data_IF_651419468747
#
_entry.id   IF_651419468747
#
_cell.length_a   1.000
_cell.length_b   1.000
_cell.length_c   1.000
_cell.angle_alpha   90.00
_cell.angle_beta   90.00
_cell.angle_gamma   90.00
#
_symmetry.space_group_name_H-M   'P 1'
#
loop_
_entity.id
_entity.type
_entity.pdbx_description
1 polymer ?
#
# COMPACT_ATOMS: atom_id res chain seq x y z
N UNK A 1 10.58 -34.21 19.81
CA UNK A 1 10.01 -33.48 20.69
C UNK A 1 10.69 -32.21 20.14
N UNK A 2 9.78 -31.39 19.73
CA UNK A 2 10.33 -29.84 19.15
C UNK A 2 9.97 -29.09 19.91
N UNK A 3 10.68 -28.25 21.21
CA UNK A 3 10.43 -27.57 22.34
C UNK A 3 9.82 -26.49 22.11
N UNK A 4 8.50 -25.87 21.82
CA UNK A 4 8.09 -24.85 21.50
C UNK A 4 8.77 -23.49 22.58
N UNK A 5 9.40 -22.35 22.34
CA UNK A 5 10.35 -21.45 22.88
C UNK A 5 9.02 -20.40 23.27
N UNK A 6 8.05 -20.14 24.14
CA UNK A 6 6.75 -20.02 24.22
C UNK A 6 7.60 -18.22 24.28
N UNK A 7 7.29 -17.05 23.50
CA UNK A 7 7.58 -15.85 23.28
C UNK A 7 6.87 -15.45 24.50
N UNK A 8 7.56 -15.15 25.48
CA UNK A 8 7.05 -14.19 26.32
C UNK A 8 6.20 -13.16 26.22
N UNK A 9 4.93 -13.07 27.08
CA UNK A 9 3.35 -12.01 26.69
C UNK A 9 4.31 -11.02 27.62
N UNK A 10 4.56 -9.65 27.70
CA UNK A 10 4.55 -8.71 28.07
C UNK A 10 3.33 -8.54 28.91
N UNK A 11 3.53 -8.32 29.70
CA UNK A 11 2.75 -7.81 30.70
C UNK A 11 2.25 -6.24 31.08
N UNK A 12 0.83 -5.75 31.18
CA UNK A 12 0.68 -4.21 31.05
C UNK A 12 1.58 -3.56 32.01
N UNK A 13 2.25 -4.08 33.06
CA UNK A 13 3.34 -3.47 33.98
C UNK A 13 4.57 -3.25 33.13
N UNK A 14 4.90 -4.58 32.39
CA UNK A 14 6.32 -3.89 31.54
C UNK A 14 5.99 -3.01 30.26
N UNK A 15 4.84 -3.10 29.88
CA UNK A 15 4.43 -2.01 28.59
C UNK A 15 4.38 -0.68 29.49
N UNK A 16 4.47 -0.72 30.72
CA UNK A 16 4.08 1.30 31.44
C UNK A 16 5.58 1.37 31.80
N UNK A 17 6.20 0.41 31.97
CA UNK A 17 7.62 0.67 32.12
C UNK A 17 8.57 0.81 30.95
N UNK A 18 8.50 0.39 29.57
CA UNK A 18 8.62 0.44 28.27
C UNK A 18 8.27 1.76 27.81
N UNK A 19 7.21 2.58 28.22
CA UNK A 19 6.43 3.48 27.76
C UNK A 19 6.91 4.38 28.78
N UNK A 20 7.23 4.38 29.63
CA UNK A 20 7.80 5.77 31.27
C UNK A 20 8.93 5.96 30.69
N UNK A 21 9.95 4.95 29.85
CA UNK A 21 11.53 4.70 29.71
C UNK A 21 11.27 5.85 28.53
N UNK A 22 10.54 5.76 27.79
CA UNK A 22 10.21 6.71 26.28
C UNK A 22 9.91 7.81 26.68
N UNK A 23 9.11 8.22 27.79
CA UNK A 23 8.50 9.99 27.94
C UNK A 23 9.17 10.46 28.69
N UNK A 24 10.18 10.34 29.31
CA UNK A 24 11.35 11.34 29.95
C UNK A 24 12.38 11.93 29.21
N UNK A 25 12.06 12.86 28.17
CA UNK A 25 12.97 13.69 27.89
C UNK A 25 12.84 14.42 26.31
N UNK A 26 11.73 14.14 25.72
CA UNK A 26 11.32 14.68 24.18
C UNK A 26 10.44 15.76 24.43
N UNK A 27 10.50 16.78 24.76
CA UNK A 27 9.54 18.51 24.61
C UNK A 27 9.80 18.00 22.98
N UNK A 28 8.44 18.27 22.75
CA UNK A 28 8.22 18.97 21.13
C UNK A 28 8.74 20.23 20.85
N UNK A 29 9.94 20.26 20.46
CA UNK A 29 10.55 21.62 20.02
C UNK A 29 10.82 21.36 18.69
N UNK A 30 10.18 21.79 17.50
CA UNK A 30 11.17 22.21 16.24
C UNK A 30 11.39 20.52 15.59
N UNK A 31 10.65 20.04 15.13
CA UNK A 31 11.12 19.47 13.54
C UNK A 31 11.16 20.53 13.06
N UNK A 32 12.63 20.63 12.12
CA UNK A 32 12.79 20.97 10.96
C UNK A 32 12.10 20.44 10.56
N UNK A 33 10.93 21.41 9.21
CA UNK A 33 10.26 21.05 7.98
C UNK A 33 10.87 20.23 6.86
N UNK A 34 11.77 19.17 7.68
CA UNK A 34 11.60 18.04 6.80
C UNK A 34 9.95 17.74 6.77
N UNK A 35 9.41 17.85 5.22
CA UNK A 35 8.17 17.59 5.35
C UNK A 35 7.88 16.18 5.88
N UNK A 36 6.63 15.89 6.68
CA UNK A 36 6.00 14.77 6.29
C UNK A 36 6.24 14.22 5.11
N UNK A 37 6.65 12.48 4.38
CA UNK A 37 6.29 12.59 3.41
C UNK A 37 5.09 12.46 2.83
N UNK A 38 3.51 12.39 4.04
CA UNK A 38 2.59 12.51 3.25
C UNK A 38 1.97 13.59 3.19
N UNK A 39 2.96 14.65 3.68
CA UNK A 39 2.43 16.14 3.17
C UNK A 39 3.80 16.71 1.85
N UNK A 40 4.64 16.01 1.32
CA UNK A 40 4.77 15.77 0.09
C UNK A 40 3.92 15.66 -0.71
N UNK A 41 3.02 16.45 -1.00
CA UNK A 41 1.93 16.41 -1.83
C UNK A 41 2.81 15.59 -3.29
N UNK A 42 2.54 14.33 -3.94
CA UNK A 42 2.58 13.66 -5.16
C UNK A 42 2.47 14.90 -5.93
N UNK A 43 2.88 14.70 -7.18
CA UNK A 43 2.89 15.79 -8.10
C UNK A 43 1.19 15.84 -8.35
N UNK A 44 0.76 17.20 -8.59
CA UNK A 44 -0.69 17.37 -8.61
C UNK A 44 -1.67 16.48 -8.67
N UNK A 45 -2.28 15.19 -8.69
CA UNK A 45 -2.88 14.58 -9.26
C UNK A 45 -3.96 15.27 -9.40
N UNK A 46 -4.44 15.59 -10.63
CA UNK A 46 -5.84 15.72 -11.50
C UNK A 46 -6.81 14.98 -11.74
N UNK A 47 -6.16 13.69 -11.44
CA UNK A 47 -7.56 12.81 -11.51
C UNK A 47 -7.54 11.80 -10.40
N UNK A 48 -8.90 11.19 -9.69
CA UNK A 48 -9.03 10.55 -9.04
C UNK A 48 -10.14 9.29 -9.39
N UNK A 49 -9.91 8.08 -8.71
CA UNK A 49 -10.75 6.77 -9.34
C UNK A 49 -11.33 6.88 -7.47
N UNK A 50 -12.65 6.24 -7.35
CA UNK A 50 -13.42 6.22 -6.61
C UNK A 50 -13.40 4.72 -6.10
N UNK A 51 -13.39 4.09 -5.58
CA UNK A 51 -13.30 2.90 -4.64
C UNK A 51 -14.15 2.47 -4.46
N UNK A 52 -15.22 2.84 -3.55
CA UNK A 52 -16.65 2.79 -3.97
C UNK A 52 -17.46 3.55 -4.59
N UNK A 53 -18.82 3.26 -4.40
CA UNK A 53 -20.04 3.98 -4.70
C UNK A 53 -19.97 4.84 -3.62
N UNK A 54 -19.63 6.70 -4.35
CA UNK A 54 -19.49 7.58 -3.32
C UNK A 54 -20.76 8.99 -3.71
N UNK A 55 -21.06 9.24 -2.68
CA UNK A 55 -21.88 10.43 -2.68
C UNK A 55 -20.89 11.85 -3.14
N UNK A 56 -21.53 12.74 -3.89
CA UNK A 56 -21.18 13.86 -3.74
C UNK A 56 -21.97 14.72 -3.26
N UNK A 57 -21.31 15.83 -3.12
CA UNK A 57 -22.75 17.13 -1.83
C UNK A 57 -22.33 18.59 -2.32
N UNK A 58 -23.16 19.22 -1.91
CA UNK A 58 -22.59 20.95 -2.90
C UNK A 58 -21.47 21.62 -2.08
N UNK A 59 -21.97 21.19 -0.90
CA UNK A 59 -20.52 22.20 -0.33
C UNK A 59 -19.36 20.81 0.59
N UNK A 60 -18.45 20.94 1.03
CA UNK A 60 -17.58 19.82 1.25
C UNK A 60 -17.91 19.20 3.12
N UNK A 61 -19.28 19.18 3.15
CA UNK A 61 -19.38 18.62 4.31
C UNK A 61 -20.71 17.58 4.07
N UNK A 62 -20.63 16.56 4.50
CA UNK A 62 -21.39 15.27 4.85
C UNK A 62 -22.95 15.85 5.32
N UNK A 63 -23.25 16.97 5.90
CA UNK A 63 -24.38 17.62 6.25
C UNK A 63 -25.09 18.47 4.84
N UNK A 64 -24.04 18.73 3.77
CA UNK A 64 -24.37 19.43 2.86
C UNK A 64 -25.69 18.45 2.16
N UNK A 65 -26.13 19.38 1.16
CA UNK A 65 -27.20 18.47 0.13
C UNK A 65 -26.59 17.73 -0.77
N UNK A 66 -26.98 16.70 -0.95
CA UNK A 66 -27.01 15.46 -1.62
C UNK A 66 -27.20 15.92 -3.09
N UNK A 67 -25.94 16.00 -4.20
CA UNK A 67 -26.67 16.21 -4.71
C UNK A 67 -26.03 15.19 -6.16
N UNK A 68 -26.04 14.29 -6.05
CA UNK A 68 -26.15 12.41 -6.45
C UNK A 68 -24.80 11.77 -5.83
N UNK A 69 -24.43 10.24 -7.08
CA UNK A 69 -23.21 9.88 -6.73
C UNK A 69 -22.25 9.46 -7.99
N UNK A 70 -21.49 8.82 -7.62
CA UNK A 70 -20.79 7.91 -8.67
C UNK A 70 -20.57 6.28 -8.39
N UNK A 71 -20.43 5.63 -8.85
CA UNK A 71 -20.78 4.40 -8.80
C UNK A 71 -18.65 3.98 -8.76
N UNK A 72 -18.74 2.86 -8.38
CA UNK A 72 -16.90 2.22 -7.98
C UNK A 72 -16.49 2.61 -9.61
N UNK A 73 -14.85 2.54 -9.30
CA UNK A 73 -14.37 2.35 -10.62
C UNK A 73 -14.41 4.23 -11.59
N UNK A 74 -15.11 4.75 -11.37
CA UNK A 74 -15.19 6.38 -11.73
C UNK A 74 -14.33 7.28 -11.61
N UNK A 75 -13.70 7.50 -12.74
CA UNK A 75 -12.34 8.52 -12.88
C UNK A 75 -13.20 9.97 -12.93
N UNK A 76 -12.60 10.84 -11.98
CA UNK A 76 -13.50 11.95 -11.68
C UNK A 76 -12.19 13.16 -11.43
N UNK A 77 -12.38 14.23 -12.15
CA UNK A 77 -11.21 15.56 -12.42
C UNK A 77 -11.39 15.68 -10.62
N UNK A 78 -10.03 16.02 -10.32
CA UNK A 78 -9.66 16.65 -9.33
C UNK A 78 -9.88 18.13 -9.64
N UNK A 79 -10.50 19.37 -9.26
CA UNK A 79 -10.21 20.35 -9.80
C UNK A 79 -9.60 21.11 -8.17
N UNK A 80 -10.25 20.75 -7.00
CA UNK A 80 -9.39 21.17 -6.01
C UNK A 80 -9.55 20.63 -4.48
N UNK A 81 -9.26 20.31 -3.46
CA UNK A 81 -8.56 20.23 -2.54
C UNK A 81 -8.74 21.23 -1.22
N UNK A 82 -9.84 20.76 -0.24
CA UNK A 82 -10.21 21.39 0.92
C UNK A 82 -10.43 21.00 1.92
N UNK A 83 -10.44 21.80 3.25
CA UNK A 83 -10.44 21.13 4.27
C UNK A 83 -11.81 21.54 4.83
N UNK A 84 -12.75 20.22 5.01
CA UNK A 84 -14.82 21.19 5.16
C UNK A 84 -15.09 20.53 6.41
N UNK A 85 -15.37 19.96 6.16
CA UNK A 85 -16.10 19.06 7.96
C UNK A 85 -14.86 18.56 8.42
N UNK A 86 -14.65 19.40 9.88
CA UNK A 86 -14.03 18.46 10.86
C UNK A 86 -13.74 17.03 11.61
N UNK A 87 -15.10 16.58 10.89
CA UNK A 87 -15.14 15.32 10.83
C UNK A 87 -15.28 14.15 9.79
N UNK A 88 -14.86 13.15 9.62
CA UNK A 88 -13.83 12.55 10.33
C UNK A 88 -12.35 13.43 10.71
N UNK A 89 -11.85 13.88 11.87
CA UNK A 89 -10.92 14.17 12.41
C UNK A 89 -9.81 14.31 11.99
N UNK A 90 -9.59 12.45 11.75
CA UNK A 90 -8.47 12.16 11.20
C UNK A 90 -8.21 12.61 9.36
N UNK A 91 -9.45 12.35 8.67
CA UNK A 91 -9.31 13.32 7.69
C UNK A 91 -10.04 14.37 7.45
N UNK A 92 -10.07 15.68 7.18
CA UNK A 92 -11.17 16.30 7.14
C UNK A 92 -11.17 16.92 5.46
N UNK A 93 -10.06 16.32 4.60
CA UNK A 93 -9.67 16.55 3.35
C UNK A 93 -11.20 15.89 2.35
N UNK A 94 -11.65 16.96 1.63
CA UNK A 94 -12.26 17.58 0.32
C UNK A 94 -12.14 17.61 -0.83
N UNK A 95 -12.33 16.76 -1.86
CA UNK A 95 -12.19 17.33 -3.66
C UNK A 95 -13.01 17.33 -3.92
N UNK A 96 -13.12 18.47 -4.72
CA UNK A 96 -13.84 18.98 -5.60
C UNK A 96 -13.71 18.62 -6.80
N UNK A 97 -14.69 18.11 -7.90
CA UNK A 97 -15.27 17.42 -9.19
C UNK A 97 -15.85 18.17 -9.59
N UNK A 98 -16.46 17.87 -10.85
CA UNK A 98 -17.47 18.81 -12.29
C UNK A 98 -18.87 18.69 -10.97
N UNK A 99 -18.90 17.96 -10.98
CA UNK A 99 -20.45 17.76 -10.30
C UNK A 99 -20.85 18.33 -8.61
N UNK A 100 -19.80 17.93 -7.81
CA UNK A 100 -19.68 18.61 -6.48
C UNK A 100 -18.48 17.79 -5.51
N UNK A 101 -18.48 17.85 -4.26
CA UNK A 101 -17.75 18.07 -3.21
C UNK A 101 -18.08 16.29 -2.94
N UNK A 102 -16.25 15.49 -2.59
CA UNK A 102 -16.43 13.92 -1.88
C UNK A 102 -15.36 14.31 -1.45
N UNK A 103 -15.65 13.40 -0.14
CA UNK A 103 -14.90 12.97 1.02
C UNK A 103 -13.64 12.23 0.20
N UNK A 104 -12.57 13.20 0.93
CA UNK A 104 -10.95 12.18 0.19
C UNK A 104 -10.90 10.52 0.29
N UNK A 105 -11.40 10.19 1.66
CA UNK A 105 -11.00 8.68 2.36
C UNK A 105 -10.83 7.35 1.00
N UNK A 106 -12.14 8.06 -0.20
CA UNK A 106 -12.36 6.65 -1.08
C UNK A 106 -12.28 7.20 -2.14
N UNK A 107 -11.65 8.29 -2.58
CA UNK A 107 -10.83 8.38 -3.87
C UNK A 107 -9.43 8.20 -3.73
N UNK A 108 -8.80 7.48 -4.95
CA UNK A 108 -7.83 7.00 -5.03
C UNK A 108 -7.09 8.15 -5.76
N UNK A 109 -6.07 9.43 -5.46
CA UNK A 109 -5.11 9.37 -6.76
C UNK A 109 -4.55 8.76 -7.34
N UNK A 110 -4.82 9.26 -8.78
CA UNK A 110 -4.25 8.20 -9.99
C UNK A 110 -3.67 9.14 -10.52
N UNK A 111 -3.33 8.42 -11.76
CA UNK A 111 -2.90 9.40 -13.30
C UNK A 111 -3.00 8.78 -14.22
N UNK A 112 -2.88 8.99 -15.41
CA UNK A 112 -3.63 8.08 -16.80
C UNK A 112 -2.36 8.42 -17.62
N UNK A 113 -1.20 7.69 -17.24
CA UNK A 113 -0.10 7.67 -17.71
C UNK A 113 -0.29 6.86 -18.79
N UNK A 114 0.13 6.52 -20.46
CA UNK A 114 0.65 5.46 -20.69
C UNK A 114 2.31 5.63 -21.80
N UNK A 115 2.84 4.10 -21.49
CA UNK A 115 4.04 3.72 -21.57
C UNK A 115 4.46 2.89 -22.76
N UNK A 116 5.63 3.83 -23.28
CA UNK A 116 6.21 2.54 -24.06
C UNK A 116 6.19 1.41 -23.81
N UNK A 117 6.02 0.16 -24.65
CA UNK A 117 5.99 -1.17 -24.45
C UNK A 117 7.29 -2.15 -24.25
N UNK A 118 7.76 -2.51 -23.10
CA UNK A 118 9.41 -3.19 -23.26
C UNK A 118 8.95 -4.83 -24.54
N UNK A 119 9.76 -4.77 -25.36
CA UNK A 119 9.28 -5.62 -26.38
C UNK A 119 10.00 -6.70 -26.01
N UNK A 120 11.03 -7.01 -25.30
CA UNK A 120 11.89 -8.29 -24.81
C UNK A 120 12.14 -8.12 -22.74
N UNK A 121 11.27 -9.19 -22.70
CA UNK A 121 11.22 -9.31 -21.04
C UNK A 121 12.49 -9.95 -20.48
N UNK A 122 13.30 -10.18 -19.49
CA UNK A 122 14.31 -10.64 -18.89
C UNK A 122 13.81 -12.32 -18.67
N UNK A 123 14.62 -13.33 -18.89
CA UNK A 123 14.39 -14.88 -18.51
C UNK A 123 13.35 -14.90 -16.77
N UNK A 124 13.81 -14.29 -15.60
CA UNK A 124 13.29 -14.09 -14.91
C UNK A 124 11.93 -13.63 -14.61
N UNK A 125 11.41 -12.69 -15.69
CA UNK A 125 10.25 -11.73 -15.74
C UNK A 125 10.91 -9.86 -15.64
N UNK A 126 9.99 -9.34 -15.62
CA UNK A 126 10.10 -7.76 -15.24
C UNK A 126 9.00 -7.36 -14.17
N UNK A 127 9.52 -7.10 -13.47
CA UNK A 127 8.82 -6.30 -12.49
C UNK A 127 8.13 -4.80 -13.32
N UNK A 128 6.45 -4.57 -13.16
CA UNK A 128 5.97 -3.58 -13.23
C UNK A 128 5.03 -2.87 -12.67
N UNK A 129 4.67 -1.59 -12.32
CA UNK A 129 3.73 -0.75 -12.22
C UNK A 129 2.44 -0.45 -13.35
N UNK A 130 1.06 -0.42 -12.52
CA UNK A 130 0.04 0.22 -13.40
C UNK A 130 -0.07 2.04 -13.12
N UNK A 131 0.09 2.19 -14.47
CA UNK A 131 -0.07 3.74 -14.46
C UNK A 131 -0.97 4.24 -14.89
N UNK A 132 -2.53 3.84 -15.18
CA UNK A 132 -3.77 4.10 -15.58
C UNK A 132 -4.36 3.86 -14.14
N UNK A 133 -5.48 4.47 -13.99
CA UNK A 133 -6.39 4.20 -12.92
C UNK A 133 -6.77 2.82 -13.10
N UNK A 134 -6.80 2.32 -13.86
CA UNK A 134 -7.23 0.48 -13.56
C UNK A 134 -6.89 -0.29 -15.44
N UNK A 135 -6.19 -1.38 -14.73
CA UNK A 135 -5.96 -2.04 -16.37
C UNK A 135 -6.96 -3.08 -16.38
N UNK A 136 -7.73 -3.69 -17.34
CA UNK A 136 -8.48 -4.71 -17.31
C UNK A 136 -7.78 -6.11 -17.69
N UNK A 137 -7.41 -7.07 -16.84
CA UNK A 137 -6.89 -8.11 -17.37
C UNK A 137 -8.10 -8.82 -18.07
N UNK A 138 -7.16 -10.32 -18.65
CA UNK A 138 -7.73 -11.32 -19.38
C UNK A 138 -7.26 -12.80 -19.62
N UNK A 139 -7.58 -13.49 -18.73
CA UNK A 139 -7.37 -14.78 -19.20
C UNK A 139 -7.61 -15.30 -20.92
N UNK A 140 -6.66 -15.78 -21.24
CA UNK A 140 -6.98 -16.66 -22.31
C UNK A 140 -6.22 -18.16 -22.04
N UNK A 141 -7.77 -18.41 -22.91
CA UNK A 141 -7.69 -20.27 -23.27
C UNK A 141 -8.12 -20.63 -24.28
N UNK A 142 -8.53 -22.26 -24.83
CA UNK A 142 -9.26 -22.36 -25.44
C UNK A 142 -10.54 -22.14 -26.61
N UNK A 143 -11.42 -21.55 -25.12
CA UNK A 143 -11.97 -21.05 -25.83
C UNK A 143 -12.46 -19.45 -25.75
N UNK A 144 -11.35 -18.43 -26.40
CA UNK A 144 -11.07 -17.40 -26.08
C UNK A 144 -10.84 -16.38 -24.95
N UNK A 145 -11.35 -15.14 -25.00
CA UNK A 145 -10.65 -14.29 -24.30
C UNK A 145 -11.64 -13.95 -22.80
N UNK A 146 -11.35 -14.59 -21.73
CA UNK A 146 -12.28 -14.63 -20.50
C UNK A 146 -11.95 -13.35 -19.54
N UNK A 147 -12.64 -12.44 -19.10
CA UNK A 147 -12.60 -11.32 -18.50
C UNK A 147 -12.02 -11.65 -17.03
N UNK A 148 -10.81 -11.36 -16.67
CA UNK A 148 -10.04 -11.19 -15.55
C UNK A 148 -10.21 -10.03 -14.50
N UNK A 149 -9.01 -10.15 -13.86
CA UNK A 149 -9.17 -8.93 -12.89
C UNK A 149 -9.06 -7.78 -13.49
N UNK A 150 -9.46 -6.68 -12.62
CA UNK A 150 -8.78 -5.35 -12.66
C UNK A 150 -7.77 -4.92 -11.94
N UNK A 151 -6.60 -4.61 -12.59
CA UNK A 151 -5.07 -4.35 -11.80
C UNK A 151 -5.38 -2.82 -11.94
N UNK A 152 -5.46 -2.17 -10.41
CA UNK A 152 -5.41 -0.78 -10.34
C UNK A 152 -4.01 -0.12 -10.30
N UNK A 153 -4.28 1.38 -10.43
CA UNK A 153 -3.34 2.51 -10.34
C UNK A 153 -2.41 1.79 -8.92
N UNK A 154 -0.96 2.15 -8.77
CA UNK A 154 -0.20 1.24 -8.10
C UNK A 154 0.18 0.23 -7.60
N UNK A 155 -0.85 -0.55 -8.38
CA UNK A 155 -0.79 -1.84 -8.10
C UNK A 155 0.85 -2.75 -8.86
N UNK A 156 1.52 -3.90 -8.32
CA UNK A 156 2.99 -4.35 -9.18
C UNK A 156 2.45 -5.67 -9.18
N UNK A 157 3.02 -6.06 -10.82
CA UNK A 157 2.91 -7.58 -11.04
C UNK A 157 4.18 -7.96 -11.93
N UNK A 158 4.61 -8.91 -11.86
CA UNK A 158 5.71 -9.57 -12.42
C UNK A 158 5.24 -9.73 -14.11
N UNK A 159 5.64 -9.45 -14.80
CA UNK A 159 5.45 -9.52 -16.80
C UNK A 159 6.60 -10.60 -17.30
N UNK A 160 5.92 -11.58 -17.58
CA UNK A 160 6.77 -12.56 -17.96
C UNK A 160 7.10 -12.69 -19.65
N UNK A 161 6.16 -12.13 -20.24
CA UNK A 161 6.24 -12.01 -21.56
C UNK A 161 5.74 -10.60 -22.35
N UNK A 162 6.10 -10.72 -23.03
CA UNK A 162 5.49 -9.77 -24.32
C UNK A 162 5.14 -10.25 -25.25
N UNK A 163 3.65 -9.77 -26.45
CA UNK A 163 3.74 -10.58 -27.17
C UNK A 163 2.47 -9.26 -28.44
N UNK A 164 2.21 -9.46 -29.32
CA UNK A 164 1.38 -8.38 -30.29
C UNK A 164 0.57 -9.30 -30.31
N UNK A 165 -0.26 -8.95 -30.35
CA UNK A 165 -2.24 -9.23 -30.82
C UNK A 165 -2.63 -8.87 -32.28
N UNK A 166 -3.42 -9.63 -32.55
CA UNK A 166 -4.26 -9.56 -33.78
C UNK A 166 -4.63 -8.42 -34.00
N UNK A 167 -4.79 -7.55 -33.35
CA UNK A 167 -5.06 -6.30 -33.80
C UNK A 167 -4.14 -4.83 -34.14
N UNK A 168 -2.61 -5.49 -33.65
CA UNK A 168 -1.87 -4.79 -33.02
C UNK A 168 -1.53 -4.40 -31.91
N UNK A 169 -2.27 -4.67 -31.32
CA UNK A 169 -2.11 -4.37 -29.65
C UNK A 169 -0.89 -5.41 -28.81
N UNK A 170 -0.40 -4.53 -27.97
CA UNK A 170 0.82 -4.98 -27.40
C UNK A 170 0.69 -5.54 -26.23
N UNK A 171 0.52 -7.07 -25.61
CA UNK A 171 0.18 -7.24 -24.58
C UNK A 171 1.56 -7.62 -23.77
N UNK A 172 1.12 -7.48 -22.47
CA UNK A 172 1.97 -8.18 -21.11
C UNK A 172 1.10 -9.30 -20.59
N UNK A 173 1.71 -10.77 -20.54
CA UNK A 173 1.64 -11.60 -19.94
C UNK A 173 2.17 -11.60 -18.20
N UNK A 174 0.97 -11.89 -17.42
CA UNK A 174 1.45 -11.68 -15.93
C UNK A 174 0.99 -12.85 -15.17
N UNK A 175 1.96 -13.55 -14.24
CA UNK A 175 2.29 -15.07 -14.11
C UNK A 175 1.70 -14.15 -12.45
N UNK A 176 0.47 -14.85 -12.00
CA UNK A 176 -0.56 -14.79 -11.00
C UNK A 176 0.02 -15.76 -9.94
N UNK A 177 0.54 -15.42 -8.87
CA UNK A 177 1.35 -15.84 -7.69
C UNK A 177 0.90 -16.35 -6.50
N UNK A 178 -0.82 -16.36 -7.13
CA UNK A 178 -1.82 -17.38 -6.06
C UNK A 178 -1.74 -18.86 -6.30
N UNK A 179 -2.59 -18.31 -7.79
CA UNK A 179 -3.11 -19.36 -8.18
C UNK A 179 -1.76 -20.04 -9.33
N UNK A 180 -0.93 -19.57 -9.51
CA UNK A 180 -0.19 -19.92 -11.02
C UNK A 180 -0.55 -19.50 -12.57
N UNK A 181 -1.87 -18.85 -12.49
CA UNK A 181 -2.91 -18.15 -13.72
C UNK A 181 -1.67 -17.28 -14.55
N UNK A 182 -2.11 -17.46 -15.77
CA UNK A 182 -1.57 -16.43 -16.90
C UNK A 182 -2.65 -15.61 -16.98
N UNK A 183 -2.16 -13.91 -16.93
CA UNK A 183 -3.65 -12.66 -17.16
C UNK A 183 -2.62 -12.38 -18.07
N UNK A 184 -3.24 -11.40 -19.01
CA UNK A 184 -2.52 -10.70 -20.14
C UNK A 184 -3.50 -8.99 -20.07
N UNK A 185 -2.48 -7.90 -20.00
CA UNK A 185 -3.04 -6.94 -19.81
C UNK A 185 -2.49 -6.18 -21.17
N UNK A 186 -3.18 -5.14 -21.41
CA UNK A 186 -2.28 -3.75 -22.30
C UNK A 186 -1.22 -3.12 -21.63
N UNK A 187 0.09 -3.31 -22.69
CA UNK A 187 1.48 -3.40 -22.14
C UNK A 187 1.82 -1.68 -21.86
N UNK A 188 1.30 -1.18 -22.59
CA UNK A 188 1.04 0.55 -22.60
C UNK A 188 0.42 0.77 -21.05
N UNK A 189 -0.38 0.20 -20.56
CA UNK A 189 -0.82 0.56 -18.82
C UNK A 189 -0.18 0.50 -17.74
N UNK A 190 1.29 -0.18 -18.03
CA UNK A 190 2.42 -0.95 -16.86
C UNK A 190 3.89 -0.14 -16.92
N UNK A 191 4.52 0.41 -16.39
CA UNK A 191 5.96 0.58 -16.84
C UNK A 191 6.56 -0.38 -15.73
N UNK A 192 7.86 -0.56 -16.63
CA UNK A 192 8.89 -1.06 -15.52
C UNK A 192 9.59 -0.65 -14.49
N UNK A 193 9.70 -1.03 -13.14
CA UNK A 193 10.39 -0.89 -12.43
C UNK A 193 11.73 -1.03 -12.38
N UNK A 194 12.26 0.36 -12.59
CA UNK A 194 14.05 -0.15 -12.98
C UNK A 194 14.94 -0.73 -11.47
N UNK A 195 16.01 -1.17 -11.59
CA UNK A 195 16.80 -1.42 -10.13
C UNK A 195 17.30 -0.15 -9.46
N UNK A 196 17.36 0.72 -9.97
CA UNK A 196 17.48 2.37 -8.98
C UNK A 196 16.06 2.55 -8.30
N UNK A 197 15.12 1.79 -8.41
CA UNK A 197 14.26 2.47 -8.12
C UNK A 197 13.77 2.00 -6.54
N UNK A 198 14.19 0.50 -6.77
CA UNK A 198 14.09 -0.53 -5.36
C UNK A 198 15.65 -0.40 -4.83
N UNK A 199 16.44 0.27 -4.82
CA UNK A 199 18.00 0.23 -4.43
C UNK A 199 17.30 0.90 -2.85
N UNK A 200 18.54 0.16 -2.03
CA UNK A 200 18.32 0.06 -0.32
C UNK A 200 18.66 1.69 -0.15
N UNK A 201 17.59 1.67 1.10
CA UNK A 201 17.63 3.23 1.42
C UNK A 201 18.35 3.30 2.49
N UNK A 202 18.89 4.41 2.92
CA UNK A 202 20.34 4.36 4.38
C UNK A 202 21.06 2.59 4.63
N UNK A 203 21.22 1.90 3.60
CA UNK A 203 22.25 0.30 3.76
C UNK A 203 22.85 0.21 4.75
N UNK A 204 23.23 0.86 5.20
CA UNK A 204 24.71 1.57 6.39
C UNK A 204 23.72 2.26 7.99
N UNK A 205 22.35 1.97 7.73
CA UNK A 205 21.94 2.40 9.01
C UNK A 205 21.85 1.80 10.12
N UNK A 206 21.96 2.55 11.14
CA UNK A 206 22.36 1.98 12.12
C UNK A 206 21.21 1.82 13.13
N UNK A 207 20.83 0.24 13.34
CA UNK A 207 19.84 -0.04 14.70
C UNK A 207 18.72 0.79 14.27
N UNK A 208 18.12 0.14 13.25
CA UNK A 208 17.07 0.37 12.26
C UNK A 208 15.39 -0.54 12.79
N UNK A 209 14.76 0.67 13.19
CA UNK A 209 13.61 0.33 13.76
C UNK A 209 12.10 0.61 13.80
N UNK A 210 10.97 0.32 13.65
CA UNK A 210 9.71 0.83 13.16
C UNK A 210 8.86 0.55 14.56
N UNK A 211 8.17 1.70 14.51
CA UNK A 211 7.34 1.66 16.00
C UNK A 211 5.88 2.03 14.72
N UNK A 212 4.81 1.33 15.35
CA UNK A 212 3.63 0.87 14.66
C UNK A 212 2.55 1.51 15.52
N UNK A 213 2.21 2.70 16.06
CA UNK A 213 1.19 3.51 16.95
C UNK A 213 -0.28 2.91 16.50
N UNK A 214 -1.02 1.79 16.89
CA UNK A 214 -2.54 1.85 16.82
C UNK A 214 -3.46 2.41 17.01
N UNK A 215 -3.13 3.56 18.27
CA UNK A 215 -3.68 4.79 18.74
C UNK A 215 -4.17 5.78 18.02
N UNK A 216 -2.69 5.44 17.63
CA UNK A 216 -2.81 6.99 16.59
C UNK A 216 -2.50 7.07 14.73
N UNK A 217 -2.94 5.88 15.14
CA UNK A 217 -3.12 5.16 13.49
C UNK A 217 -1.45 5.96 12.68
N UNK A 218 -0.71 5.83 13.00
CA UNK A 218 0.75 6.31 12.48
C UNK A 218 2.12 4.76 12.69
N UNK A 219 2.81 5.42 11.29
CA UNK A 219 4.04 4.58 11.28
C UNK A 219 5.37 5.82 11.10
N UNK A 220 6.21 5.03 12.73
CA UNK A 220 7.67 5.57 12.67
C UNK A 220 8.87 4.92 12.16
N UNK A 221 9.37 5.20 11.34
CA UNK A 221 11.01 4.52 11.07
C UNK A 221 12.28 5.58 11.85
N UNK A 222 12.93 4.90 12.33
CA UNK A 222 13.88 4.94 13.24
C UNK A 222 15.43 4.57 12.49
N UNK A 223 16.24 5.05 12.61
CA UNK A 223 18.04 4.99 12.62
C UNK A 223 18.32 5.44 14.30
N UNK A 224 19.01 4.55 14.82
CA UNK A 224 19.12 4.35 16.54
C UNK A 224 17.55 5.42 16.57
N UNK A 225 18.04 6.61 17.54
CA UNK A 225 17.07 6.99 18.63
C UNK A 225 16.27 8.30 17.30
N UNK A 226 16.62 8.24 16.28
CA UNK A 226 16.29 9.38 15.10
C UNK A 226 15.35 8.89 14.48
N UNK A 227 13.81 10.00 14.20
CA UNK A 227 13.09 9.49 13.28
C UNK A 227 13.69 9.59 12.32
N UNK A 228 13.74 9.09 11.12
CA UNK A 228 13.80 9.47 9.83
C UNK A 228 12.58 9.38 8.58
N UNK A 229 11.44 8.87 8.74
CA UNK A 229 10.55 8.67 8.05
C UNK A 229 8.84 8.40 8.77
N UNK A 230 7.62 9.10 8.76
CA UNK A 230 6.61 8.89 9.29
C UNK A 230 5.64 9.29 7.89
N UNK A 231 4.28 8.02 8.99
CA UNK A 231 3.23 7.95 7.54
C UNK A 231 1.88 7.81 8.44
N UNK A 232 1.10 8.23 7.97
CA UNK A 232 -0.25 7.87 8.49
C UNK A 232 -0.33 6.50 8.09
N UNK A 233 -1.09 5.20 8.29
CA UNK A 233 -1.62 3.90 8.10
C UNK A 233 -2.75 3.75 8.49
N UNK A 234 -3.15 2.65 8.48
CA UNK A 234 -4.51 1.67 8.09
C UNK A 234 -4.47 0.57 8.74
N UNK A 235 -4.66 -0.08 10.15
CA UNK A 235 -4.43 -1.49 11.12
C UNK A 235 -5.48 -1.92 11.07
N UNK A 236 -5.77 -3.14 11.32
CA UNK A 236 -6.93 -3.99 11.79
C UNK A 236 -8.01 -3.29 12.64
N UNK A 237 -9.21 -3.63 12.11
CA UNK A 237 -10.78 -3.12 12.38
C UNK A 237 -10.75 -3.44 13.49
N UNK A 238 -10.77 -4.84 14.20
CA UNK A 238 -11.01 -5.06 15.51
C UNK A 238 -9.93 -5.28 16.69
N UNK A 239 -9.79 -4.90 17.67
CA UNK A 239 -9.18 -5.34 18.62
C UNK A 239 -8.39 -6.50 18.82
N UNK A 240 -7.06 -6.39 18.36
CA UNK A 240 -6.36 -7.85 18.27
C UNK A 240 -5.73 -8.36 16.90
N UNK A 241 -6.47 -7.72 15.77
CA UNK A 241 -6.68 -8.12 14.58
C UNK A 241 -5.19 -7.45 13.85
N UNK A 242 -4.38 -6.86 14.16
CA UNK A 242 -3.24 -6.01 14.65
C UNK A 242 -2.37 -6.24 15.96
N UNK A 243 -1.79 -7.50 16.08
CA UNK A 243 -1.38 -7.85 17.35
C UNK A 243 -0.45 -6.70 17.90
N UNK A 244 -0.45 -6.28 19.23
CA UNK A 244 0.53 -5.82 20.08
C UNK A 244 1.59 -6.60 19.91
N UNK A 245 3.16 -6.21 20.20
CA UNK A 245 4.45 -6.91 20.14
C UNK A 245 5.53 -6.34 19.67
N UNK A 246 6.48 -7.33 19.82
CA UNK A 246 8.08 -6.96 18.61
C UNK A 246 7.91 -8.32 18.07
N UNK A 247 7.99 -7.60 16.99
CA UNK A 247 8.27 -8.35 15.57
C UNK A 247 9.52 -8.11 15.17
N UNK A 248 9.73 -8.78 13.50
CA UNK A 248 10.94 -8.29 12.56
C UNK A 248 10.13 -8.71 11.27
N UNK A 249 10.88 -7.95 10.28
CA UNK A 249 10.52 -8.28 8.51
C UNK A 249 11.48 -9.20 8.39
N UNK A 250 10.16 -10.13 8.19
CA UNK A 250 10.69 -11.77 8.06
C UNK A 250 10.50 -12.28 6.49
N UNK A 251 9.85 -11.63 5.74
CA UNK A 251 9.65 -12.06 4.55
C UNK A 251 9.02 -10.97 3.72
N UNK A 252 9.72 -10.55 2.30
CA UNK A 252 9.65 -9.43 1.26
C UNK A 252 9.27 -9.58 0.10
N UNK A 253 8.46 -9.14 -0.43
CA UNK A 253 7.75 -9.60 -1.93
C UNK A 253 7.37 -7.74 -2.53
N UNK A 254 8.02 -7.89 -3.48
CA UNK A 254 7.57 -6.84 -4.14
C UNK A 254 5.99 -6.30 -4.67
N UNK A 255 5.82 -7.55 -5.20
CA UNK A 255 3.99 -7.62 -5.84
C UNK A 255 3.66 -8.66 -4.83
N UNK A 256 2.49 -9.36 -4.23
CA UNK A 256 1.89 -10.19 -3.95
C UNK A 256 0.35 -10.26 -4.35
N UNK A 257 -0.53 -11.63 -4.68
CA UNK A 257 -1.46 -11.51 -4.70
C UNK A 257 -2.24 -11.48 -3.60
N UNK A 258 -2.87 -11.04 -2.83
CA UNK A 258 -3.80 -11.35 -1.29
C UNK A 258 -5.04 -11.76 -1.05
N UNK A 259 -5.34 -12.58 -0.63
CA UNK A 259 -6.80 -13.05 -0.90
C UNK A 259 -7.02 -14.11 0.13
N UNK A 260 -8.65 -13.90 1.07
CA UNK A 260 -9.20 -15.26 1.63
C UNK A 260 -9.85 -15.09 1.61
N UNK A 261 -10.55 -16.38 1.41
CA UNK A 261 -11.80 -17.26 1.53
C UNK A 261 -12.58 -17.81 2.48
N UNK A 262 -12.00 -17.46 3.87
CA UNK A 262 -12.56 -17.19 4.90
C UNK A 262 -14.01 -16.74 5.39
N UNK A 263 -14.75 -17.12 5.80
CA UNK A 263 -16.27 -16.89 5.81
C UNK A 263 -16.25 -15.57 6.76
N UNK A 264 -16.96 -14.06 6.14
CA UNK A 264 -17.17 -13.29 6.82
C UNK A 264 -15.46 -12.20 6.73
N UNK A 265 -14.60 -12.54 6.35
CA UNK A 265 -13.40 -12.06 5.90
C UNK A 265 -12.70 -12.35 4.68
N UNK A 266 -13.52 -12.30 3.37
CA UNK A 266 -13.34 -12.64 2.35
C UNK A 266 -12.79 -11.63 1.55
N UNK A 267 -11.67 -11.82 0.89
CA UNK A 267 -10.90 -10.68 -0.49
C UNK A 267 -10.09 -10.92 -1.00
N UNK A 268 -9.74 -10.89 -2.17
CA UNK A 268 -9.09 -11.23 -3.56
C UNK A 268 -8.73 -10.07 -4.09
N UNK A 269 -6.95 -9.60 -3.72
CA UNK A 269 -5.98 -8.65 -3.98
C UNK A 269 -4.80 -9.12 -5.16
N UNK A 270 -5.63 -8.73 -6.34
CA UNK A 270 -3.96 -9.34 -6.79
C UNK A 270 -2.96 -7.46 -7.03
N UNK A 271 -1.73 -7.92 -6.61
CA UNK A 271 -0.66 -7.72 -6.92
C UNK A 271 -0.74 -5.96 -5.96
N UNK A 272 -0.83 -6.76 -4.81
CA UNK A 272 -0.65 -5.95 -3.81
C UNK A 272 1.10 -5.48 -3.51
N UNK A 273 1.11 -4.06 -3.49
CA UNK A 273 2.55 -3.45 -3.98
C UNK A 273 3.36 -3.97 -2.66
N UNK A 274 4.50 -3.96 -2.47
CA UNK A 274 5.78 -3.55 -1.35
C UNK A 274 5.65 -4.07 -0.45
N UNK A 275 5.25 -5.62 -0.18
CA UNK A 275 5.09 -6.29 0.98
C UNK A 275 6.00 -6.77 2.02
N UNK A 276 5.92 -6.11 3.43
CA UNK A 276 7.07 -6.44 4.25
C UNK A 276 5.97 -7.31 5.39
N UNK A 277 6.25 -8.75 5.30
CA UNK A 277 5.41 -9.48 6.30
C UNK A 277 6.06 -9.61 8.13
N UNK A 278 5.90 -9.45 9.23
CA UNK A 278 6.35 -8.90 10.42
C UNK A 278 5.39 -10.60 11.09
N UNK A 279 4.68 -11.13 10.72
CA UNK A 279 4.26 -12.47 10.96
C UNK A 279 4.14 -13.71 10.18
N UNK A 280 4.36 -14.61 10.65
CA UNK A 280 3.73 -15.54 9.57
C UNK A 280 2.43 -16.23 9.72
N UNK A 281 1.61 -15.68 10.24
CA UNK A 281 0.32 -15.38 10.20
C UNK A 281 -0.10 -14.56 8.99
N UNK A 282 0.88 -13.65 8.39
CA UNK A 282 0.31 -12.92 7.20
C UNK A 282 0.62 -11.82 7.61
N UNK A 283 0.45 -11.07 8.85
CA UNK A 283 0.40 -9.92 9.20
C UNK A 283 1.76 -8.95 8.59
N UNK A 284 1.45 -7.88 7.92
CA UNK A 284 1.97 -7.08 6.73
C UNK A 284 2.30 -5.44 7.23
N UNK A 285 3.16 -5.13 6.79
CA UNK A 285 2.99 -3.71 6.17
C UNK A 285 3.09 -3.64 4.58
N UNK A 286 2.60 -2.78 4.06
CA UNK A 286 2.21 -3.17 2.29
C UNK A 286 1.24 -1.64 1.95
N UNK A 287 1.32 -1.52 0.73
CA UNK A 287 0.92 -0.84 0.00
C UNK A 287 -0.83 -0.62 -0.63
N UNK A 288 -1.63 0.24 -0.40
CA UNK A 288 -3.08 -0.26 -0.78
C UNK A 288 -3.50 0.63 -1.94
N UNK A 289 -4.58 -0.07 -2.63
CA UNK A 289 -5.41 0.60 -4.02
C UNK A 289 -6.70 0.38 -3.31
N UNK A 290 -7.27 -0.07 -2.53
CA UNK A 290 -8.73 0.10 -2.27
C UNK A 290 -9.28 0.81 -1.73
N UNK A 291 -8.25 1.51 -0.64
CA UNK A 291 -8.54 2.56 -0.31
C UNK A 291 -7.83 4.20 0.38
N UNK A 292 -8.36 5.22 0.69
CA UNK A 292 -7.87 6.04 0.64
C UNK A 292 -7.30 6.84 1.89
N UNK A 293 -8.10 6.07 3.18
CA UNK A 293 -8.84 6.36 4.41
C UNK A 293 -7.58 5.87 5.32
N UNK A 294 -6.25 6.74 5.58
CA UNK A 294 -5.69 6.65 6.44
C UNK A 294 -5.69 7.46 7.49
N UNK A 295 -5.27 7.01 8.89
CA UNK A 295 -5.47 7.38 10.21
C UNK A 295 -6.60 6.96 10.78
N UNK A 296 -7.29 5.64 10.30
CA UNK A 296 -8.52 4.94 10.64
C UNK A 296 -8.06 3.64 10.36
N UNK A 297 -8.97 2.60 11.35
CA UNK A 297 -8.42 0.97 11.25
C UNK A 297 -9.25 0.56 9.60
N UNK A 298 -9.14 -0.08 9.06
CA UNK A 298 -9.38 -0.37 7.68
C UNK A 298 -9.30 -2.14 7.15
N UNK A 299 -8.34 -2.70 7.78
CA UNK A 299 -7.67 -4.17 7.49
C UNK A 299 -8.47 -4.77 8.17
N UNK A 300 -7.56 -5.92 7.79
CA UNK A 300 -8.14 -7.38 8.64
C UNK A 300 -6.86 -7.68 9.18
N UNK A 301 -6.01 -7.04 9.61
CA UNK A 301 -4.44 -6.85 10.71
C UNK A 301 -3.57 -6.13 10.28
N UNK A 302 -3.48 -6.55 8.56
CA UNK A 302 -2.16 -5.78 7.93
C UNK A 302 -2.03 -4.35 8.37
N UNK A 303 -0.91 -3.63 8.30
CA UNK A 303 -1.13 -2.15 8.34
C UNK A 303 -0.52 -1.61 7.07
N UNK A 304 -1.64 -1.40 6.34
CA UNK A 304 -1.52 -0.35 5.26
C UNK A 304 -1.82 0.98 5.28
N UNK A 305 -0.74 1.19 3.94
CA UNK A 305 -0.10 2.68 4.14
C UNK A 305 -0.57 3.10 2.10
N UNK A 306 0.32 3.86 1.80
CA UNK A 306 0.42 4.88 0.66
C UNK A 306 1.00 3.76 0.19
N UNK A 307 1.24 3.58 -1.37
CA UNK A 307 2.18 2.80 -1.86
C UNK A 307 3.13 3.45 -2.24
N UNK A 308 3.73 4.51 -2.09
CA UNK A 308 4.59 5.61 -2.12
C UNK A 308 5.50 5.09 -0.67
N UNK A 309 4.44 5.33 0.39
CA UNK A 309 5.00 5.19 1.80
C UNK A 309 5.80 3.96 2.04
N UNK A 310 4.60 2.66 1.28
CA UNK A 310 5.34 1.40 1.35
C UNK A 310 6.44 0.87 0.74
N UNK A 311 6.72 1.65 -0.68
CA UNK A 311 7.76 1.39 -1.23
C UNK A 311 8.81 1.82 -0.62
N UNK A 312 8.89 2.85 0.36
CA UNK A 312 10.33 3.72 0.91
C UNK A 312 10.46 2.64 1.99
N UNK A 313 9.18 2.11 2.57
CA UNK A 313 9.86 1.29 3.89
C UNK A 313 10.29 -0.46 3.53
N UNK A 314 9.62 -0.55 2.24
CA UNK A 314 10.20 -2.12 1.58
C UNK A 314 11.64 -1.72 1.07
N UNK A 315 12.16 -0.28 0.75
CA UNK A 315 13.45 -0.05 0.03
C UNK A 315 14.09 0.40 1.75
N UNK A 316 13.75 0.67 2.94
CA UNK A 316 14.70 0.63 3.74
C UNK A 316 14.95 0.19 4.71
N UNK A 317 14.04 -0.97 4.61
CA UNK A 317 13.88 -2.00 6.06
C UNK A 317 14.87 -3.58 5.38
N UNK A 318 15.55 -4.10 6.29
CA UNK A 318 15.92 -4.82 6.27
C UNK A 318 14.75 -6.81 5.97
N UNK A 319 15.35 -7.62 5.51
CA UNK A 319 16.14 -8.02 4.10
C UNK A 319 16.12 -6.73 3.20
N UNK A 320 16.96 -6.80 2.22
CA UNK A 320 16.95 -6.38 1.18
C UNK A 320 16.90 -7.06 0.24
N UNK A 321 15.49 -6.69 -1.17
CA UNK A 321 15.37 -7.36 -1.88
C UNK A 321 16.29 -7.15 -3.36
N UNK A 322 17.04 -8.51 -3.94
CA UNK A 322 17.48 -8.15 -4.91
C UNK A 322 16.71 -7.53 -6.29
N UNK A 323 16.88 -6.79 -7.39
CA UNK A 323 16.10 -6.46 -8.24
C UNK A 323 14.96 -7.37 -9.43
N UNK A 324 15.94 -8.80 -9.39
CA UNK A 324 15.52 -10.20 -10.66
C UNK A 324 15.06 -10.76 -9.35
N UNK A 325 14.86 -10.24 -7.92
CA UNK A 325 13.61 -11.64 -7.12
C UNK A 325 12.55 -11.27 -6.96
N UNK A 326 11.80 -12.25 -6.70
CA UNK A 326 10.15 -12.03 -6.40
C UNK A 326 9.94 -12.35 -4.47
N UNK A 327 11.32 -12.91 -3.82
CA UNK A 327 11.11 -13.08 -2.92
C UNK A 327 12.33 -13.20 -1.79
N UNK A 328 12.14 -12.64 -0.47
CA UNK A 328 13.52 -12.93 0.32
C UNK A 328 13.24 -12.95 1.60
N UNK A 329 13.18 -13.84 2.91
CA UNK A 329 13.28 -14.79 3.62
C UNK A 329 14.65 -14.22 4.95
N UNK A 330 14.13 -13.96 6.10
CA UNK A 330 15.48 -13.93 7.02
C UNK A 330 14.82 -13.66 8.59
N UNK A 331 15.76 -14.07 9.23
CA UNK A 331 15.16 -14.03 10.77
C UNK A 331 15.51 -13.33 11.40
N UNK A 332 16.63 -12.29 10.80
CA UNK A 332 17.40 -10.82 11.52
C UNK A 332 16.64 -9.72 10.99
N UNK A 333 15.75 -9.60 9.94
CA UNK A 333 15.42 -8.14 9.58
C UNK A 333 14.58 -7.29 10.77
N UNK A 334 14.42 -6.00 10.03
CA UNK A 334 13.98 -4.90 10.70
C UNK A 334 13.30 -5.32 11.75
N UNK A 335 13.69 -4.66 13.22
CA UNK A 335 12.70 -5.17 14.19
C UNK A 335 11.19 -3.80 14.43
N UNK A 336 10.64 -4.57 14.07
CA UNK A 336 8.88 -3.72 14.42
C UNK A 336 8.43 -3.99 15.88
N UNK A 337 7.80 -2.69 16.27
CA UNK A 337 7.34 -2.51 17.39
C UNK A 337 5.74 -1.83 17.39
N UNK A 338 4.71 -2.96 17.82
CA UNK A 338 3.39 -3.00 17.40
C UNK A 338 2.91 -2.18 19.04
N UNK A 339 2.26 -0.61 19.30
CA UNK A 339 1.97 -0.47 20.22
C UNK A 339 0.59 0.05 20.55
#
# INVERSE_FOLDING_TARGET
MINFVMASRLTRRDFLKLAGAAAVGFGFRDFPPGGDPANNRPPSFNIGRTVYSLRYYEQPSSSSKELGFYVTDTVVDILEERVGDPEPEHNPIWLRTPDGWLHSSYVQPVQNQLNEPVMKIPAGGMLAEVTVPYSQSWLINDRGWKRGYKYYYASTHWVMRTFVGSTGIIWYSILDDRGGETYVVEAEHLRPIGAAEITPISPDGVNKWIQVDLGKQRLIAFEANRPVFTTRIATGYFEGDTPLGEYRVERKQPSRHMASDSIGNEFDLPGVPWVCYIAWTGVSLHGTYWHHNYGTPQSHGCINMTPEAAKWIYRWTEPFVPVDDDYVESETGTRVVVI
#
